data_IF_064420407517
#
_entry.id   IF_064420407517
#
_cell.length_a   1.000
_cell.length_b   1.000
_cell.length_c   1.000
_cell.angle_alpha   90.00
_cell.angle_beta   90.00
_cell.angle_gamma   90.00
#
_symmetry.space_group_name_H-M   'P 1'
#
loop_
_entity.id
_entity.type
_entity.pdbx_description
1 polymer ?
#
# COMPACT_ATOMS: atom_id res chain seq x y z
N UNK A 1 13.19 7.16 -5.24
CA UNK A 1 13.41 5.94 -4.24
C UNK A 1 12.36 5.68 -3.21
N UNK A 2 12.08 5.17 -2.27
CA UNK A 2 11.12 4.43 -1.70
C UNK A 2 11.26 4.92 -0.48
N UNK A 3 10.21 5.52 0.50
CA UNK A 3 10.90 6.09 1.80
C UNK A 3 9.62 5.97 2.35
N UNK A 4 9.10 5.41 3.76
CA UNK A 4 8.84 4.90 4.89
C UNK A 4 8.34 6.17 5.76
N UNK A 5 6.93 6.58 5.35
CA UNK A 5 6.49 8.45 6.45
C UNK A 5 5.35 7.66 7.12
N UNK A 6 4.66 8.24 7.63
CA UNK A 6 3.73 8.16 8.88
C UNK A 6 2.44 8.12 8.09
N UNK A 7 2.49 6.63 8.30
CA UNK A 7 1.01 6.07 7.60
C UNK A 7 1.00 5.65 6.28
N UNK A 8 1.94 6.01 5.99
CA UNK A 8 2.18 5.50 3.83
C UNK A 8 3.40 5.38 3.32
N UNK A 9 3.60 4.59 2.67
CA UNK A 9 5.08 4.33 1.66
C UNK A 9 5.08 5.83 0.86
N UNK A 10 6.19 6.05 0.61
CA UNK A 10 6.53 6.88 -0.81
C UNK A 10 7.28 6.83 -1.75
N UNK A 11 7.25 7.28 -3.22
CA UNK A 11 8.09 6.57 -3.99
C UNK A 11 8.44 8.75 -4.61
N UNK A 12 9.67 8.47 -4.91
CA UNK A 12 10.10 9.69 -5.31
C UNK A 12 10.77 8.99 -7.02
N UNK A 13 10.50 10.24 -7.66
CA UNK A 13 11.40 9.93 -8.97
C UNK A 13 11.80 11.14 -9.14
N UNK A 14 13.23 11.12 -9.93
CA UNK A 14 14.25 12.45 -9.75
C UNK A 14 13.90 13.49 -8.52
N UNK A 15 13.88 13.03 -7.43
CA UNK A 15 13.45 14.09 -6.60
C UNK A 15 12.40 14.60 -5.87
N UNK A 16 11.49 14.23 -6.82
CA UNK A 16 10.00 14.39 -6.77
C UNK A 16 9.11 13.39 -6.24
N UNK A 17 7.98 13.79 -5.52
CA UNK A 17 7.27 13.06 -4.95
C UNK A 17 5.92 12.70 -5.94
N UNK A 18 6.55 10.77 -6.21
CA UNK A 18 5.90 10.69 -7.66
C UNK A 18 4.71 9.87 -7.44
N UNK A 19 4.65 9.22 -5.95
CA UNK A 19 3.57 8.55 -5.66
C UNK A 19 3.17 7.98 -3.94
N UNK A 20 2.12 7.82 -3.53
CA UNK A 20 2.03 6.87 -2.65
C UNK A 20 0.90 5.59 -2.11
N UNK A 21 1.26 5.13 -1.40
CA UNK A 21 0.34 3.83 -0.56
C UNK A 21 0.37 4.00 0.86
N UNK A 22 -0.95 4.67 0.93
CA UNK A 22 -1.57 4.46 2.47
C UNK A 22 -1.75 3.11 3.09
N UNK A 23 -1.65 3.19 4.25
CA UNK A 23 -1.71 2.27 5.38
C UNK A 23 -2.22 2.99 6.68
N UNK A 24 -2.94 1.85 7.32
CA UNK A 24 -2.89 1.82 8.76
C UNK A 24 -2.82 0.58 9.66
N UNK A 25 -2.08 0.34 10.63
CA UNK A 25 -1.88 -0.93 11.31
C UNK A 25 -2.82 -1.28 12.60
N UNK A 26 -3.82 -1.96 11.92
CA UNK A 26 -5.09 -2.44 12.67
C UNK A 26 -4.74 -4.28 13.31
N UNK A 27 -4.99 -4.52 14.90
CA UNK A 27 -5.09 -6.10 15.27
C UNK A 27 -3.57 -6.77 14.83
N UNK A 28 -2.56 -5.79 14.35
CA UNK A 28 -1.74 -6.69 14.01
C UNK A 28 -1.28 -6.77 12.46
N UNK A 29 -1.98 -6.07 11.99
CA UNK A 29 -2.22 -6.45 10.48
C UNK A 29 -1.66 -5.37 9.90
N UNK A 30 -1.02 -4.81 8.60
CA UNK A 30 -0.86 -3.74 7.90
C UNK A 30 -2.09 -3.69 6.62
N UNK A 31 -3.19 -2.56 7.10
CA UNK A 31 -3.77 -2.52 5.98
C UNK A 31 -3.86 -1.27 5.19
N UNK A 32 -3.13 -1.84 3.63
CA UNK A 32 -3.07 -1.13 2.43
C UNK A 32 -4.54 -0.71 1.40
N UNK A 33 -4.83 0.73 1.94
CA UNK A 33 -6.27 0.91 1.50
C UNK A 33 -6.28 1.56 0.18
N UNK A 34 -5.17 2.72 -0.04
CA UNK A 34 -5.15 3.52 -1.08
C UNK A 34 -3.55 3.28 -1.68
N UNK A 35 -3.61 3.80 -3.61
CA UNK A 35 -2.17 3.58 -4.23
C UNK A 35 -2.62 4.80 -5.00
N UNK A 36 -1.83 5.59 -5.23
CA UNK A 36 -1.79 6.61 -6.24
C UNK A 36 -0.30 7.16 -6.63
N UNK A 37 -0.42 7.45 -7.96
CA UNK A 37 0.51 7.78 -8.73
C UNK A 37 0.21 9.01 -9.23
N UNK A 38 1.36 9.91 -8.89
CA UNK A 38 0.70 11.37 -9.47
C UNK A 38 0.39 11.03 -11.50
N UNK A 39 -0.13 11.67 -12.34
CA UNK A 39 -0.66 11.29 -13.91
C UNK A 39 0.42 11.60 -14.39
N UNK A 40 1.13 12.85 -14.33
CA UNK A 40 2.72 13.13 -14.98
C UNK A 40 3.52 12.05 -14.75
N UNK A 41 4.04 10.64 -13.60
CA UNK A 41 4.52 9.59 -13.61
C UNK A 41 3.76 8.59 -14.29
N UNK A 42 2.71 8.67 -14.50
CA UNK A 42 2.33 7.36 -15.40
C UNK A 42 2.28 6.81 -16.40
N UNK A 43 2.26 5.35 -16.70
CA UNK A 43 2.78 4.63 -17.34
C UNK A 43 5.04 4.11 -17.31
N UNK A 44 5.16 4.61 -16.07
CA UNK A 44 6.70 4.13 -15.29
C UNK A 44 6.91 2.85 -14.81
N UNK A 45 5.22 2.19 -14.58
CA UNK A 45 5.48 1.14 -13.50
C UNK A 45 5.89 1.36 -11.90
N UNK A 46 5.73 2.48 -12.01
CA UNK A 46 6.27 3.12 -10.54
C UNK A 46 5.08 2.36 -9.73
N UNK A 47 3.89 2.40 -9.94
CA UNK A 47 3.15 1.72 -8.95
C UNK A 47 3.34 0.29 -8.09
N UNK A 48 3.82 -0.22 -9.22
CA UNK A 48 4.23 -1.48 -8.96
C UNK A 48 5.44 -1.63 -8.00
N UNK A 49 6.38 -1.20 -8.17
CA UNK A 49 7.45 -0.55 -7.60
C UNK A 49 7.71 -0.29 -6.48
N UNK A 50 6.87 0.61 -6.16
CA UNK A 50 5.94 1.46 -5.05
C UNK A 50 5.39 0.41 -4.17
N UNK A 51 4.34 -0.71 -4.28
CA UNK A 51 4.11 -1.34 -3.52
C UNK A 51 4.98 -2.64 -2.91
N UNK A 52 5.89 -3.16 -4.46
CA UNK A 52 6.39 -4.11 -3.87
C UNK A 52 7.90 -3.65 -2.83
N UNK A 53 8.77 -2.68 -2.94
CA UNK A 53 9.22 -1.98 -1.51
C UNK A 53 8.38 -1.55 -0.24
N UNK A 54 7.35 -1.15 -0.44
CA UNK A 54 6.51 -1.18 0.95
C UNK A 54 6.00 -2.63 1.31
N UNK A 55 5.91 -3.48 0.80
CA UNK A 55 5.83 -4.88 1.19
C UNK A 55 7.48 -5.25 1.95
N UNK A 56 8.26 -5.39 1.16
CA UNK A 56 9.52 -5.38 1.61
C UNK A 56 9.64 -4.73 2.81
N UNK A 57 9.36 -3.48 3.19
CA UNK A 57 9.47 -2.79 4.72
C UNK A 57 8.51 -3.36 5.58
N UNK A 58 7.51 -3.95 5.35
CA UNK A 58 6.38 -4.37 5.93
C UNK A 58 6.87 -5.61 6.90
N UNK A 59 6.64 -5.59 8.03
CA UNK A 59 6.98 -6.87 8.43
C UNK A 59 5.33 -7.25 9.28
N UNK A 60 4.60 -6.47 9.27
CA UNK A 60 3.18 -7.59 9.58
C UNK A 60 2.79 -8.32 8.01
N UNK A 61 1.74 -9.38 8.54
CA UNK A 61 0.60 -9.85 7.92
C UNK A 61 0.06 -8.18 6.91
N UNK A 62 -0.41 -8.77 5.84
CA UNK A 62 -0.95 -7.76 4.65
C UNK A 62 -2.10 -7.91 4.64
N UNK A 63 -3.00 -6.47 4.52
CA UNK A 63 -4.37 -6.59 4.62
C UNK A 63 -5.00 -5.91 3.33
N UNK A 64 -5.23 -6.52 1.80
CA UNK A 64 -5.28 -5.69 0.71
C UNK A 64 -6.62 -5.40 0.62
N UNK A 65 -6.71 -3.72 0.87
CA UNK A 65 -8.26 -3.42 1.06
C UNK A 65 -8.13 -2.59 -0.68
N UNK A 66 -6.61 -2.17 -0.81
CA UNK A 66 -6.17 -1.40 -2.22
C UNK A 66 -6.47 -2.63 -3.38
N UNK A 67 -7.54 -2.45 -4.29
CA UNK A 67 -7.16 -3.31 -5.50
C UNK A 67 -5.88 -3.25 -6.31
N UNK A 68 -5.25 -2.33 -6.72
CA UNK A 68 -4.05 -2.13 -7.16
C UNK A 68 -2.83 -3.53 -5.98
N UNK A 69 -2.92 -2.54 -4.61
CA UNK A 69 -2.13 -4.12 -3.75
C UNK A 69 -2.94 -5.40 -4.28
N UNK A 70 -3.85 -6.09 -4.13
CA UNK A 70 -4.36 -7.05 -3.89
C UNK A 70 -4.11 -7.37 -5.31
N UNK A 71 -3.88 -6.98 -6.89
CA UNK A 71 -3.98 -7.56 -7.81
C UNK A 71 -2.07 -7.89 -8.00
N UNK A 72 -0.97 -6.52 -7.15
CA UNK A 72 0.15 -7.25 -7.28
C UNK A 72 0.29 -8.93 -6.45
N UNK A 73 -0.24 -8.65 -5.50
CA UNK A 73 0.19 -9.47 -4.65
C UNK A 73 -0.47 -11.37 -5.11
N UNK A 74 -1.57 -10.96 -5.80
CA UNK A 74 -2.40 -12.13 -6.77
C UNK A 74 -1.30 -12.46 -7.50
N UNK A 75 -0.58 -11.43 -8.32
CA UNK A 75 0.33 -11.67 -9.69
C UNK A 75 1.61 -11.61 -9.56
N UNK A 76 2.42 -11.74 -8.75
CA UNK A 76 4.13 -11.49 -8.33
C UNK A 76 3.92 -12.74 -7.81
N UNK A 77 5.18 -13.10 -7.68
CA UNK A 77 5.89 -13.88 -6.47
C UNK A 77 6.17 -13.51 -5.36
N UNK A 78 5.97 -14.17 -4.27
CA UNK A 78 5.87 -13.13 -2.73
C UNK A 78 6.01 -14.05 -1.81
N UNK A 79 6.64 -13.33 -0.33
CA UNK A 79 6.89 -14.48 0.81
C UNK A 79 5.92 -13.71 1.67
N UNK A 80 5.12 -12.74 1.45
CA UNK A 80 4.31 -11.95 2.55
C UNK A 80 2.93 -12.87 3.07
N UNK A 81 2.75 -13.10 4.07
CA UNK A 81 1.73 -13.25 4.51
C UNK A 81 0.73 -11.93 4.78
N UNK A 82 -0.72 -12.59 3.39
CA UNK A 82 -1.66 -11.57 3.14
C UNK A 82 -3.33 -12.26 3.11
N UNK A 83 -4.00 -11.39 3.00
CA UNK A 83 -5.31 -11.90 2.63
C UNK A 83 -6.06 -10.78 2.41
N UNK A 84 -7.75 -11.28 1.86
CA UNK A 84 -8.79 -10.23 1.56
C UNK A 84 -9.12 -9.43 2.68
N UNK A 85 -9.55 -8.25 2.71
CA UNK A 85 -10.43 -7.66 3.60
C UNK A 85 -11.68 -8.18 3.99
N UNK A 86 -11.83 -8.52 5.50
CA UNK A 86 -13.63 -8.80 5.74
C UNK A 86 -14.29 -7.15 6.07
N UNK A 87 -15.74 -6.96 5.85
CA UNK A 87 -16.73 -6.17 5.92
C UNK A 87 -16.07 -5.26 7.68
N UNK A 88 -15.32 -6.01 8.53
CA UNK A 88 -15.54 -5.62 9.42
C UNK A 88 -13.90 -4.71 9.58
N UNK A 89 -12.85 -5.04 8.72
CA UNK A 89 -11.40 -4.24 8.22
C UNK A 89 -11.99 -2.83 7.61
N UNK A 90 -12.99 -2.64 6.54
CA UNK A 90 -13.63 -1.80 6.02
C UNK A 90 -14.36 -0.67 7.11
N UNK A 91 -15.22 -1.01 7.73
CA UNK A 91 -16.11 -0.46 8.74
C UNK A 91 -14.91 0.05 9.64
N UNK A 92 -13.93 -0.62 10.29
CA UNK A 92 -12.92 -0.13 11.23
C UNK A 92 -12.29 1.06 10.48
N UNK A 93 -11.49 0.62 9.35
CA UNK A 93 -11.22 1.60 8.55
C UNK A 93 -12.00 3.10 7.94
N UNK A 94 -13.15 2.48 7.14
CA UNK A 94 -13.95 4.45 7.44
C UNK A 94 -14.02 4.93 8.79
N UNK A 95 -13.82 4.38 9.58
CA UNK A 95 -14.40 5.00 10.99
C UNK A 95 -12.77 5.90 11.41
N UNK A 96 -12.11 5.12 11.16
CA UNK A 96 -10.73 5.83 11.46
C UNK A 96 -9.87 6.77 10.75
N UNK A 97 -10.45 6.57 9.25
CA UNK A 97 -9.92 7.82 8.51
C UNK A 97 -11.06 9.16 8.73
N UNK A 98 -12.07 8.87 9.35
CA UNK A 98 -13.43 10.14 9.10
C UNK A 98 -12.62 11.19 10.95
N UNK A 99 -11.68 10.64 11.57
CA UNK A 99 -11.60 11.06 12.93
C UNK A 99 -10.79 12.18 12.48
#
# INVERSE_FOLDING_TARGET
>A
MITQETNRFVITDDGHRAGHTDYRDHNGERLFFHTEIGPEFGGRGLAGRLVEGALEQTDLPVVAICPFVRGWLEKNDHTHTWRTPTPADITWLQKELSR
#
